data_IF_197573646160
#
_entry.id   IF_197573646160
#
_cell.length_a   1.000
_cell.length_b   1.000
_cell.length_c   1.000
_cell.angle_alpha   90.00
_cell.angle_beta   90.00
_cell.angle_gamma   90.00
#
_symmetry.space_group_name_H-M   'P 1'
#
loop_
_entity.id
_entity.type
_entity.pdbx_description
1 polymer ?
#
# COMPACT_ATOMS: atom_id res chain seq x y z
N UNK A 1 -17.20 31.65 3.60
CA UNK A 1 -16.15 31.88 2.95
C UNK A 1 -16.46 31.44 1.20
N UNK A 2 -16.01 31.84 0.39
CA UNK A 2 -15.97 31.83 -0.61
C UNK A 2 -14.50 30.68 -0.66
N UNK A 3 -14.57 29.59 -1.23
CA UNK A 3 -13.84 28.68 -1.19
C UNK A 3 -13.06 28.71 -3.07
N UNK A 4 -12.37 28.97 -2.75
CA UNK A 4 -11.32 29.27 -3.82
C UNK A 4 -11.40 28.02 -4.77
N UNK A 5 -11.63 28.00 -5.89
CA UNK A 5 -11.84 26.65 -6.57
C UNK A 5 -10.42 25.80 -6.86
N UNK A 6 -10.08 25.25 -5.97
CA UNK A 6 -8.70 24.44 -6.01
C UNK A 6 -8.61 23.62 -6.60
N UNK A 7 -9.52 22.79 -7.07
CA UNK A 7 -9.74 21.38 -8.15
C UNK A 7 -8.47 21.15 -9.19
N UNK A 8 -8.22 22.28 -9.51
CA UNK A 8 -7.64 21.99 -11.02
C UNK A 8 -5.90 22.38 -10.23
N UNK A 9 -5.67 22.70 -9.00
CA UNK A 9 -4.60 23.14 -8.37
C UNK A 9 -4.00 21.87 -7.88
N UNK A 10 -2.51 21.44 -7.50
CA UNK A 10 -2.23 20.34 -7.36
C UNK A 10 -1.64 20.47 -5.84
N UNK A 11 -2.17 19.47 -4.65
CA UNK A 11 -1.43 19.68 -3.56
C UNK A 11 -0.55 18.54 -3.07
N UNK A 12 0.76 19.41 -3.57
CA UNK A 12 1.97 18.04 -2.82
C UNK A 12 2.11 17.70 -1.43
N UNK A 13 2.16 16.74 -0.38
CA UNK A 13 1.96 16.23 0.27
C UNK A 13 3.63 15.14 0.41
N UNK A 14 3.99 16.12 1.70
CA UNK A 14 6.10 16.31 1.50
C UNK A 14 6.27 15.25 2.59
N UNK A 15 6.42 13.68 2.40
CA UNK A 15 6.94 13.35 3.77
C UNK A 15 8.67 13.41 4.23
N UNK A 16 8.61 14.58 5.14
CA UNK A 16 10.16 14.85 5.66
C UNK A 16 11.37 13.96 6.38
N UNK A 17 10.28 12.81 6.33
CA UNK A 17 10.97 11.16 6.96
C UNK A 17 11.88 10.47 5.94
N UNK A 18 10.71 10.73 4.69
CA UNK A 18 11.67 9.89 3.87
C UNK A 18 12.92 9.94 3.43
N UNK A 19 14.01 9.05 2.88
CA UNK A 19 15.10 9.24 2.41
C UNK A 19 16.22 9.29 3.69
N UNK A 20 15.89 9.19 4.54
CA UNK A 20 17.14 9.70 6.05
C UNK A 20 17.27 10.93 6.28
N UNK A 21 16.70 11.84 6.17
CA UNK A 21 16.49 13.19 6.35
C UNK A 21 17.25 13.86 5.95
N UNK A 22 16.75 13.40 4.24
CA UNK A 22 17.69 14.39 3.04
C UNK A 22 16.36 14.78 2.37
N UNK A 23 15.34 14.85 2.75
CA UNK A 23 13.87 15.12 2.45
C UNK A 23 13.35 16.79 2.27
N UNK A 24 14.14 17.46 2.46
CA UNK A 24 14.22 19.01 2.67
C UNK A 24 15.07 19.27 0.73
N UNK A 25 16.11 18.62 1.56
CA UNK A 25 17.01 19.46 0.26
C UNK A 25 16.50 18.26 -1.27
N UNK A 26 15.78 17.04 -0.98
CA UNK A 26 15.09 16.35 -2.34
C UNK A 26 13.66 17.33 -2.70
N UNK A 27 13.30 17.70 -1.65
CA UNK A 27 11.79 18.01 -2.13
C UNK A 27 12.09 19.63 -2.94
N UNK A 28 13.16 20.12 -2.13
CA UNK A 28 13.65 21.72 -3.21
C UNK A 28 13.76 21.59 -4.51
N UNK A 29 14.57 20.25 -4.76
CA UNK A 29 14.87 19.94 -6.08
C UNK A 29 13.66 19.52 -6.64
N UNK A 30 13.01 18.90 -6.35
CA UNK A 30 11.51 18.47 -7.02
C UNK A 30 10.24 20.08 -7.17
N UNK A 31 10.75 20.79 -6.22
CA UNK A 31 9.46 21.95 -6.38
C UNK A 31 10.47 22.53 -7.65
N UNK A 32 11.40 22.94 -7.93
CA UNK A 32 12.04 23.61 -9.13
C UNK A 32 12.07 22.87 -10.32
N UNK A 33 11.63 21.26 -10.12
CA UNK A 33 11.36 20.98 -11.36
C UNK A 33 10.02 20.69 -11.62
N UNK A 34 9.25 20.63 -10.68
CA UNK A 34 7.76 20.82 -11.08
C UNK A 34 6.93 22.11 -11.36
N UNK A 35 8.17 23.31 -10.79
CA UNK A 35 7.89 24.66 -11.51
C UNK A 35 7.90 24.61 -13.37
N UNK A 36 9.49 24.06 -13.44
CA UNK A 36 10.12 24.24 -14.85
C UNK A 36 9.15 23.61 -15.87
N UNK A 37 8.25 22.37 -15.51
CA UNK A 37 7.04 21.50 -16.03
C UNK A 37 6.22 22.41 -16.48
N UNK A 38 5.89 23.17 -15.45
CA UNK A 38 4.12 24.21 -15.73
C UNK A 38 3.23 23.81 -14.86
N UNK A 39 3.67 22.52 -13.73
CA UNK A 39 2.73 21.98 -12.78
C UNK A 39 2.81 23.44 -11.74
N UNK A 40 1.23 23.58 -11.45
CA UNK A 40 0.53 24.85 -10.35
C UNK A 40 0.31 24.02 -9.39
N UNK A 41 0.83 24.20 -8.28
CA UNK A 41 0.53 23.62 -7.01
C UNK A 41 1.42 23.97 -5.65
N UNK A 42 0.38 23.53 -4.53
CA UNK A 42 0.90 24.11 -3.16
C UNK A 42 1.41 22.73 -2.48
N UNK A 43 1.90 22.84 -1.12
CA UNK A 43 2.76 22.01 -0.36
C UNK A 43 2.47 21.66 0.97
N UNK A 44 2.74 20.97 1.51
CA UNK A 44 2.29 20.55 3.43
C UNK A 44 3.52 19.69 3.21
N UNK A 45 4.10 19.55 4.59
CA UNK A 45 5.19 18.61 4.93
C UNK A 45 4.59 18.14 6.02
N UNK A 46 4.70 16.59 6.14
CA UNK A 46 4.22 16.06 7.30
C UNK A 46 5.11 16.32 8.58
N UNK A 47 5.22 16.53 9.60
CA UNK A 47 5.49 16.71 11.11
C UNK A 47 4.72 17.41 11.74
N UNK A 48 4.93 17.94 12.96
CA UNK A 48 4.15 18.79 13.88
C UNK A 48 3.21 18.38 13.98
N UNK A 49 3.07 16.67 14.60
CA UNK A 49 1.63 16.27 14.96
C UNK A 49 1.15 15.91 13.70
N UNK A 50 1.17 15.83 12.63
CA UNK A 50 0.28 15.32 11.26
C UNK A 50 1.41 14.53 10.64
N UNK A 51 0.35 13.90 10.10
CA UNK A 51 1.13 12.71 9.07
C UNK A 51 0.02 12.74 7.59
N UNK A 52 0.84 12.39 6.49
CA UNK A 52 0.43 12.88 5.29
C UNK A 52 -1.03 12.31 5.45
N UNK A 53 -1.61 11.19 5.77
CA UNK A 53 -3.14 10.87 5.88
C UNK A 53 -4.24 12.54 6.37
N UNK A 54 -3.66 12.54 7.21
CA UNK A 54 -4.00 14.01 7.53
C UNK A 54 -4.56 14.91 6.99
N UNK A 55 -3.10 15.12 6.64
CA UNK A 55 -2.70 16.19 5.44
C UNK A 55 -3.18 16.10 4.80
N UNK A 56 -3.51 15.07 3.88
CA UNK A 56 -4.22 14.73 2.45
C UNK A 56 -5.95 14.59 3.08
N UNK A 57 -6.66 14.40 3.75
CA UNK A 57 -8.06 14.81 4.37
C UNK A 57 -8.27 15.94 4.44
N UNK A 58 -7.41 17.09 5.10
CA UNK A 58 -7.45 18.14 5.06
C UNK A 58 -7.43 19.13 4.05
N UNK A 59 -6.37 18.58 2.64
CA UNK A 59 -6.85 18.95 1.93
C UNK A 59 -7.84 19.18 1.05
N UNK A 60 -8.55 17.57 0.88
CA UNK A 60 -9.86 17.79 0.71
C UNK A 60 -10.51 18.51 1.03
N UNK A 61 -10.93 18.54 2.16
CA UNK A 61 -11.82 19.53 2.46
C UNK A 61 -11.79 21.08 2.46
N UNK A 62 -10.07 21.56 2.09
CA UNK A 62 -9.99 22.69 1.33
C UNK A 62 -10.09 22.73 -0.23
N UNK A 63 -10.55 21.68 -1.01
CA UNK A 63 -11.11 21.92 -1.85
C UNK A 63 -10.08 20.60 -3.19
N UNK A 64 -8.99 20.74 -2.79
CA UNK A 64 -8.06 19.97 -3.41
C UNK A 64 -8.22 18.55 -4.05
N UNK A 65 -8.00 18.63 -5.39
CA UNK A 65 -8.79 17.02 -5.89
C UNK A 65 -7.56 16.62 -6.60
N UNK A 66 -5.91 17.00 -6.81
CA UNK A 66 -4.65 16.34 -7.04
C UNK A 66 -3.61 16.65 -6.11
N UNK A 67 -3.32 15.08 -5.88
CA UNK A 67 -2.06 15.14 -5.00
C UNK A 67 -1.19 14.95 -5.33
N UNK A 68 0.25 15.10 -4.66
CA UNK A 68 1.37 14.69 -4.86
C UNK A 68 1.91 14.22 -4.07
N UNK A 69 2.13 12.81 -4.02
CA UNK A 69 2.60 11.76 -2.83
C UNK A 69 4.21 12.27 -2.94
N UNK A 70 4.88 12.70 -2.14
CA UNK A 70 6.39 13.17 -2.36
C UNK A 70 7.14 11.85 -1.23
N UNK A 71 7.40 10.79 -1.49
CA UNK A 71 7.78 10.20 -0.84
C UNK A 71 8.10 8.59 -1.32
N UNK A 72 7.75 7.08 -0.20
CA UNK A 72 7.77 6.20 -0.63
C UNK A 72 6.22 5.53 -0.20
N UNK A 73 5.86 4.37 -0.50
CA UNK A 73 5.02 3.36 -0.66
C UNK A 73 3.81 3.83 0.75
N UNK A 74 4.39 4.12 1.68
CA UNK A 74 3.68 4.37 2.82
C UNK A 74 2.90 5.85 2.87
N UNK A 75 3.82 6.95 2.05
CA UNK A 75 3.25 8.31 1.82
C UNK A 75 2.56 7.80 0.72
N UNK A 76 2.12 7.29 -0.72
CA UNK A 76 0.85 7.29 -1.45
C UNK A 76 -0.28 6.24 -0.55
N UNK A 77 -0.06 5.38 0.55
CA UNK A 77 -1.05 4.54 0.83
C UNK A 77 -1.41 5.88 2.22
N UNK A 78 -0.90 6.56 2.63
CA UNK A 78 -1.47 7.71 3.52
C UNK A 78 -2.19 8.79 2.22
N UNK A 79 -1.68 9.17 1.50
CA UNK A 79 -2.39 9.82 0.76
C UNK A 79 -4.11 9.74 0.34
N UNK A 80 -3.61 8.48 -0.17
CA UNK A 80 -4.74 7.47 -0.31
C UNK A 80 -5.83 7.59 0.49
N UNK A 81 -5.22 6.78 1.88
CA UNK A 81 -6.24 6.81 2.76
C UNK A 81 -6.61 7.89 3.31
N UNK A 82 -6.44 9.15 3.28
CA UNK A 82 -6.72 10.44 3.79
C UNK A 82 -8.01 10.83 2.26
N UNK A 83 -7.75 10.73 1.13
CA UNK A 83 -8.53 10.78 0.36
C UNK A 83 -9.99 9.75 0.34
N UNK A 84 -9.59 8.41 0.56
CA UNK A 84 -10.96 7.55 1.11
C UNK A 84 -11.71 7.72 2.40
N UNK A 85 -11.10 8.32 3.19
CA UNK A 85 -11.70 8.61 4.24
C UNK A 85 -12.80 10.10 4.57
N UNK A 86 -12.05 10.80 3.46
CA UNK A 86 -12.91 11.55 2.76
C UNK A 86 -14.28 11.47 1.70
N UNK A 87 -13.65 10.80 0.22
CA UNK A 87 -14.88 10.29 0.09
C UNK A 87 -16.29 9.39 1.28
N UNK A 88 -15.42 8.56 1.86
CA UNK A 88 -16.88 7.84 2.74
C UNK A 88 -17.09 8.53 3.98
N UNK A 89 -17.08 9.67 4.15
CA UNK A 89 -17.13 10.62 5.18
C UNK A 89 -18.67 10.99 4.41
N UNK A 90 -19.04 11.59 3.33
CA UNK A 90 -20.03 11.68 2.94
C UNK A 90 -20.17 13.00 3.38
N UNK A 91 -19.28 14.12 3.50
CA UNK A 91 -19.05 15.60 3.70
C UNK A 91 -19.20 15.69 2.05
N UNK A 92 -18.92 15.20 1.13
CA UNK A 92 -19.46 15.74 -0.23
C UNK A 92 -19.97 14.70 -0.90
N UNK A 93 -20.34 14.93 -1.88
CA UNK A 93 -20.90 13.66 -3.45
C UNK A 93 -19.80 13.48 -4.06
N UNK A 94 -18.69 13.51 -3.58
CA UNK A 94 -17.47 12.87 -4.49
C UNK A 94 -17.32 11.47 -4.48
N UNK A 95 -16.86 11.20 -5.31
CA UNK A 95 -15.92 9.18 -5.67
C UNK A 95 -14.68 9.66 -6.39
N UNK A 96 -13.68 8.12 -5.67
CA UNK A 96 -12.26 8.60 -6.07
C UNK A 96 -11.95 8.97 -7.41
N UNK A 97 -12.91 8.72 -8.34
CA UNK A 97 -12.48 9.00 -9.96
C UNK A 97 -12.71 10.87 -10.02
N UNK A 98 -13.19 11.53 -8.95
CA UNK A 98 -12.35 12.99 -8.96
C UNK A 98 -11.40 13.21 -8.62
N UNK A 99 -10.84 12.15 -7.91
CA UNK A 99 -9.16 12.44 -7.67
C UNK A 99 -8.06 12.17 -8.60
N UNK A 100 -7.31 12.74 -8.47
CA UNK A 100 -5.64 12.11 -8.90
C UNK A 100 -4.50 11.69 -8.10
N UNK A 101 -4.12 11.20 -8.43
CA UNK A 101 -2.87 10.98 -7.49
C UNK A 101 -1.32 10.82 -8.50
N UNK A 102 -0.57 11.39 -8.09
CA UNK A 102 0.89 11.51 -8.43
C UNK A 102 1.79 10.92 -7.82
N UNK A 103 3.29 10.80 -7.69
CA UNK A 103 4.07 10.52 -7.07
C UNK A 103 5.53 10.95 -7.61
N UNK A 104 6.42 11.63 -6.60
CA UNK A 104 7.59 11.80 -6.82
C UNK A 104 8.02 10.85 -5.76
N UNK A 105 9.03 10.01 -6.56
CA UNK A 105 9.39 9.18 -5.43
C UNK A 105 11.03 9.20 -4.59
N UNK A 106 11.06 9.37 -3.56
CA UNK A 106 11.95 9.47 -2.56
C UNK A 106 12.17 8.56 -1.41
N UNK A 107 11.52 7.58 -1.86
CA UNK A 107 11.82 6.03 -0.94
C UNK A 107 12.88 5.24 -1.18
N UNK A 108 12.99 4.50 -0.61
CA UNK A 108 14.03 2.97 -0.97
C UNK A 108 13.51 2.07 -1.37
N UNK A 109 11.73 1.60 -1.51
CA UNK A 109 11.33 0.28 -1.65
C UNK A 109 10.89 1.02 -3.01
N UNK A 110 9.75 1.70 -2.93
CA UNK A 110 9.08 2.24 -4.00
C UNK A 110 8.49 0.80 -4.91
N UNK A 111 7.71 0.47 -4.30
CA UNK A 111 7.14 -1.24 -5.17
C UNK A 111 6.17 -1.08 -5.57
N UNK A 112 5.01 0.30 -6.10
CA UNK A 112 3.94 0.49 -6.27
C UNK A 112 4.61 1.48 -7.64
N UNK A 113 5.41 1.80 -7.46
CA UNK A 113 5.59 2.23 -9.11
C UNK A 113 6.51 1.74 -10.09
N UNK A 114 7.00 0.35 -9.33
CA UNK A 114 7.78 -0.72 -10.30
C UNK A 114 6.38 -1.05 -11.18
N UNK A 115 4.98 -0.92 -10.14
CA UNK A 115 3.88 -1.83 -11.46
C UNK A 115 3.34 -0.62 -11.89
N UNK A 116 3.17 0.54 -11.79
CA UNK A 116 2.68 1.78 -12.47
C UNK A 116 3.70 2.72 -13.32
N UNK A 117 4.80 1.71 -13.41
CA UNK A 117 5.47 1.96 -14.68
C UNK A 117 6.13 3.41 -14.47
N UNK A 118 5.98 4.44 -13.02
CA UNK A 118 6.39 5.32 -13.02
C UNK A 118 7.99 5.89 -12.94
N UNK A 119 8.85 6.37 -13.44
CA UNK A 119 10.03 6.19 -12.91
C UNK A 119 11.05 6.67 -11.79
N UNK A 120 11.59 6.18 -11.62
CA UNK A 120 12.38 6.44 -10.37
C UNK A 120 13.06 7.73 -10.38
N UNK A 121 13.35 8.13 -11.77
CA UNK A 121 14.71 9.72 -11.70
C UNK A 121 13.54 10.44 -11.15
N UNK A 122 13.41 11.88 -10.72
CA UNK A 122 13.00 12.61 -10.11
C UNK A 122 12.57 13.86 -11.44
N UNK A 123 13.47 14.10 -12.15
CA UNK A 123 12.91 14.94 -13.20
C UNK A 123 12.39 14.21 -14.01
N UNK A 124 12.33 13.23 -14.47
CA UNK A 124 10.99 12.09 -15.29
C UNK A 124 9.93 12.20 -14.68
N UNK A 125 9.98 11.86 -13.24
CA UNK A 125 8.91 12.06 -12.69
C UNK A 125 7.68 13.23 -12.48
N UNK A 126 8.78 14.23 -12.32
CA UNK A 126 8.31 15.62 -12.49
C UNK A 126 7.62 16.01 -14.30
N UNK A 127 8.55 15.43 -15.00
CA UNK A 127 8.04 15.56 -16.22
C UNK A 127 6.29 14.78 -16.93
N UNK A 128 6.41 13.77 -15.86
CA UNK A 128 5.04 13.19 -16.44
C UNK A 128 4.29 13.40 -15.47
N UNK A 129 4.31 14.03 -14.59
CA UNK A 129 2.84 15.05 -13.72
C UNK A 129 2.58 16.31 -14.59
N UNK A 130 3.50 16.92 -15.01
CA UNK A 130 3.32 18.08 -15.91
C UNK A 130 2.62 18.28 -17.47
N UNK A 131 3.39 16.79 -17.84
CA UNK A 131 2.79 16.18 -19.47
C UNK A 131 1.66 15.27 -19.03
N UNK A 132 0.94 15.38 -17.57
CA UNK A 132 -0.50 14.92 -17.88
C UNK A 132 -1.20 13.16 -18.24
N UNK A 133 -0.15 11.99 -18.07
CA UNK A 133 -0.68 11.44 -18.82
C UNK A 133 -1.44 10.64 -17.27
N UNK A 134 -2.87 10.05 -17.71
CA UNK A 134 -3.87 9.82 -16.49
C UNK A 134 -4.32 8.40 -17.15
N UNK A 135 -3.95 7.49 -15.71
CA UNK A 135 -4.64 6.32 -16.27
C UNK A 135 -5.65 6.31 -14.80
N UNK A 136 -6.78 4.75 -14.76
CA UNK A 136 -7.59 4.62 -13.72
C UNK A 136 -6.50 3.29 -13.06
N UNK A 137 -6.84 3.50 -11.73
CA UNK A 137 -6.57 2.28 -10.84
C UNK A 137 -7.60 1.86 -9.71
N UNK A 138 -7.76 1.02 -9.46
CA UNK A 138 -8.18 -0.05 -8.63
C UNK A 138 -8.03 0.40 -7.25
N UNK A 139 -9.13 1.05 -5.93
CA UNK A 139 -8.40 1.07 -4.97
C UNK A 139 -9.41 -0.03 -4.04
N UNK A 140 -8.44 -1.16 -3.38
CA UNK A 140 -9.37 -1.69 -1.82
C UNK A 140 -9.28 -0.93 -1.07
N UNK A 141 -10.37 -0.67 -0.78
CA UNK A 141 -11.16 -1.11 0.88
C UNK A 141 -10.80 -2.14 2.01
N UNK A 142 -9.93 -1.80 3.05
CA UNK A 142 -9.32 -2.71 3.80
C UNK A 142 -10.01 -2.48 5.05
N UNK A 143 -10.47 -3.68 6.00
CA UNK A 143 -11.38 -2.88 7.20
C UNK A 143 -10.91 -4.46 7.65
N UNK A 144 -10.06 -4.28 8.82
CA UNK A 144 -9.28 -5.10 9.88
C UNK A 144 -9.91 -4.61 11.30
N UNK A 145 -9.55 -5.46 12.29
CA UNK A 145 -9.57 -5.74 13.77
C UNK A 145 -8.71 -4.72 14.29
N UNK A 146 -9.14 -3.93 15.55
CA UNK A 146 -8.11 -3.10 16.08
C UNK A 146 -6.94 -4.17 16.49
N UNK A 147 -5.86 -2.91 16.77
CA UNK A 147 -4.15 -3.73 16.92
C UNK A 147 -4.11 -4.08 18.57
N UNK A 148 -4.92 -4.10 19.10
CA UNK A 148 -4.84 -4.28 20.77
C UNK A 148 -6.32 -5.25 20.77
N UNK A 149 -5.58 -6.18 22.22
CA UNK A 149 -6.34 -7.49 22.39
C UNK A 149 -7.35 -6.59 23.06
N UNK A 150 -8.83 -7.06 22.24
CA UNK A 150 -10.25 -6.45 22.87
C UNK A 150 -10.52 -5.28 22.53
N UNK A 151 -9.68 -4.56 21.47
CA UNK A 151 -10.70 -3.51 20.96
C UNK A 151 -11.22 -3.66 19.30
N UNK A 152 -12.65 -3.92 19.75
CA UNK A 152 -13.40 -4.43 18.86
C UNK A 152 -13.72 -3.03 17.89
N UNK A 153 -13.08 -2.07 17.83
CA UNK A 153 -12.95 -1.41 16.76
C UNK A 153 -12.41 -1.57 15.31
N UNK A 154 -13.16 -1.51 14.41
CA UNK A 154 -12.56 -1.44 12.91
C UNK A 154 -11.70 -0.34 12.72
N UNK A 155 -10.70 -1.61 12.16
CA UNK A 155 -9.94 0.24 11.56
C UNK A 155 -9.95 0.13 9.69
N UNK A 156 -10.40 1.07 9.28
CA UNK A 156 -10.10 1.01 7.47
C UNK A 156 -8.86 1.85 7.05
N UNK A 157 -8.48 1.06 6.23
CA UNK A 157 -7.38 1.92 5.50
C UNK A 157 -8.01 1.43 3.67
N UNK A 158 -6.94 2.34 2.92
CA UNK A 158 -6.84 2.35 1.52
C UNK A 158 -5.80 1.75 0.84
N UNK A 159 -6.03 0.20 0.06
CA UNK A 159 -4.95 -0.43 -0.29
C UNK A 159 -4.51 0.15 -1.72
N UNK A 160 -3.52 0.84 -2.37
CA UNK A 160 -3.49 1.05 -3.34
C UNK A 160 -2.30 -0.13 -4.18
N UNK A 161 -1.30 -0.82 -3.28
CA UNK A 161 -0.74 -1.95 -4.27
C UNK A 161 -0.47 -3.05 -4.07
N UNK A 162 -0.57 -3.81 -2.29
CA UNK A 162 -0.61 -5.23 -2.20
C UNK A 162 -0.67 -5.11 -0.30
N UNK A 163 -1.43 -5.84 0.00
CA UNK A 163 -1.98 -6.18 1.64
C UNK A 163 -1.01 -7.53 1.85
N UNK A 164 -1.01 -7.76 2.99
CA UNK A 164 -0.48 -8.45 3.24
C UNK A 164 -1.31 -9.46 4.78
N UNK A 165 -1.52 -10.94 4.97
CA UNK A 165 -1.72 -11.69 6.66
C UNK A 165 -0.96 -12.52 6.89
N UNK A 166 -0.01 -12.07 8.00
CA UNK A 166 0.52 -14.00 8.60
C UNK A 166 2.18 -13.34 8.48
N UNK A 167 2.79 -13.99 7.89
CA UNK A 167 4.15 -13.75 8.01
C UNK A 167 4.41 -12.31 7.51
N UNK A 168 4.32 -11.78 6.11
CA UNK A 168 4.50 -10.62 5.54
C UNK A 168 4.40 -9.77 6.68
N UNK A 169 3.36 -9.61 6.96
CA UNK A 169 2.35 -8.59 8.05
C UNK A 169 3.57 -8.81 9.72
N UNK A 170 3.86 -9.55 9.52
CA UNK A 170 5.17 -9.73 10.77
C UNK A 170 6.44 -9.30 10.48
N UNK A 171 6.73 -9.56 9.01
CA UNK A 171 7.89 -8.94 8.83
C UNK A 171 8.14 -7.81 8.54
N UNK A 172 6.69 -7.73 8.35
CA UNK A 172 6.53 -5.32 8.14
C UNK A 172 6.95 -4.99 9.59
N UNK A 173 5.79 -5.59 10.80
CA UNK A 173 6.07 -4.60 11.81
C UNK A 173 7.64 -4.90 12.43
N UNK A 174 8.25 -6.23 12.13
CA UNK A 174 9.97 -6.03 12.51
C UNK A 174 10.50 -5.00 11.31
N UNK A 175 10.54 -4.97 10.17
CA UNK A 175 10.98 -3.50 9.54
C UNK A 175 10.61 -2.61 9.94
N UNK A 176 9.61 -1.67 10.45
CA UNK A 176 9.03 -0.81 10.64
C UNK A 176 9.91 -0.13 12.44
N UNK A 177 9.84 -1.38 13.14
CA UNK A 177 10.25 -0.95 14.65
C UNK A 177 11.76 -0.46 14.18
N UNK A 178 12.20 -1.62 13.50
CA UNK A 178 13.83 -1.60 12.85
C UNK A 178 14.33 -0.11 11.99
N UNK A 179 13.05 0.10 11.30
CA UNK A 179 13.24 1.75 10.39
C UNK A 179 13.16 3.03 11.24
N UNK A 180 12.43 2.70 12.44
CA UNK A 180 12.41 3.91 13.92
C UNK A 180 13.89 3.82 14.48
N UNK A 181 14.21 2.53 14.58
CA UNK A 181 15.84 2.69 15.10
C UNK A 181 16.44 3.32 14.61
N UNK A 182 16.75 3.47 13.21
CA UNK A 182 17.59 4.27 12.03
C UNK A 182 18.38 2.95 11.11
N UNK A 183 17.67 1.61 11.38
CA UNK A 183 18.05 0.59 10.01
C UNK A 183 17.43 0.92 8.95
N UNK A 184 18.11 1.19 8.03
CA UNK A 184 17.84 0.64 6.65
C UNK A 184 18.45 -0.41 5.65
N UNK A 185 17.46 -0.64 4.79
CA UNK A 185 17.95 -1.11 4.07
C UNK A 185 17.86 -2.82 3.43
N UNK A 186 17.57 -3.49 2.11
CA UNK A 186 17.56 -4.95 2.25
C UNK A 186 17.80 -5.75 2.83
N UNK A 187 18.74 -5.95 3.38
CA UNK A 187 19.46 -6.82 4.22
C UNK A 187 18.43 -6.60 5.86
N UNK A 188 17.59 -5.81 6.14
CA UNK A 188 16.42 -5.43 6.82
C UNK A 188 15.38 -6.43 6.97
N UNK A 189 15.06 -6.55 5.47
CA UNK A 189 13.94 -7.45 4.82
C UNK A 189 14.14 -8.66 4.75
N UNK A 190 15.93 -8.98 4.26
CA UNK A 190 16.00 -10.27 4.26
C UNK A 190 16.03 -11.10 5.65
N UNK A 191 16.57 -10.47 6.87
CA UNK A 191 16.88 -10.61 7.77
C UNK A 191 15.67 -10.75 9.24
N UNK A 192 14.49 -9.94 8.94
CA UNK A 192 13.09 -10.01 9.20
C UNK A 192 12.50 -11.50 8.87
N UNK A 193 12.60 -11.52 7.99
CA UNK A 193 11.99 -12.78 7.04
C UNK A 193 12.45 -14.14 7.43
N UNK A 194 13.49 -14.33 7.42
CA UNK A 194 14.31 -15.41 8.02
C UNK A 194 14.16 -15.59 9.80
N UNK A 195 13.87 -14.29 10.29
CA UNK A 195 13.70 -14.44 11.64
C UNK A 195 12.08 -15.05 11.89
N UNK A 196 11.13 -14.50 10.75
CA UNK A 196 9.92 -14.94 11.09
C UNK A 196 9.20 -16.02 10.48
N UNK A 197 10.17 -16.81 9.60
CA UNK A 197 10.40 -18.64 8.55
C UNK A 197 10.50 -18.98 10.42
N UNK A 198 11.36 -19.27 10.45
CA UNK A 198 12.42 -20.01 11.97
C UNK A 198 11.73 -20.10 13.02
N UNK A 199 11.17 -18.71 13.51
CA UNK A 199 9.84 -18.45 14.96
C UNK A 199 8.59 -18.42 14.19
N UNK A 200 8.39 -19.50 13.39
CA UNK A 200 6.88 -19.30 12.80
C UNK A 200 5.95 -20.35 13.51
N UNK A 201 5.06 -19.52 14.07
CA UNK A 201 3.89 -20.61 14.43
C UNK A 201 2.49 -20.85 13.90
N UNK A 202 2.30 -21.59 13.25
CA UNK A 202 1.40 -22.63 12.43
C UNK A 202 0.06 -21.67 13.01
N UNK A 203 -0.87 -20.73 12.25
CA UNK A 203 -1.91 -20.13 12.31
C UNK A 203 -2.95 -21.04 11.22
N UNK A 204 -4.21 -21.07 11.89
CA UNK A 204 -5.24 -21.30 10.83
C UNK A 204 -6.55 -20.31 10.52
N UNK A 205 -6.59 -20.79 9.31
CA UNK A 205 -7.56 -19.16 8.95
C UNK A 205 -8.36 -19.92 7.79
N UNK A 206 -9.84 -19.58 7.48
CA UNK A 206 -10.97 -19.69 6.45
C UNK A 206 -10.59 -18.53 5.39
N UNK A 207 -10.59 -18.59 4.46
CA UNK A 207 -10.11 -17.59 3.43
C UNK A 207 -11.69 -17.63 2.37
N UNK A 208 -12.64 -16.32 2.15
CA UNK A 208 -14.02 -16.60 1.67
C UNK A 208 -13.54 -15.56 0.41
N UNK A 209 -13.49 -15.61 -0.76
CA UNK A 209 -13.81 -14.96 -2.12
C UNK A 209 -15.04 -14.89 -2.57
N UNK A 210 -15.87 -13.90 -2.68
CA UNK A 210 -16.68 -13.45 -3.21
C UNK A 210 -18.20 -14.25 -2.82
N UNK A 211 -17.98 -14.79 -1.52
CA UNK A 211 -19.13 -15.35 -0.70
C UNK A 211 -18.82 -16.98 -0.38
N UNK A 212 -17.61 -17.29 -1.75
CA UNK A 212 -17.08 -19.30 -1.76
C UNK A 212 -16.26 -19.34 -0.43
N UNK A 213 -15.74 -20.45 -0.01
CA UNK A 213 -14.47 -20.54 0.43
C UNK A 213 -13.38 -21.18 -0.47
N UNK A 214 -12.32 -20.87 -0.61
CA UNK A 214 -11.64 -21.22 -1.20
C UNK A 214 -10.30 -21.81 -0.64
N UNK A 215 -10.10 -21.45 0.83
CA UNK A 215 -8.96 -22.31 1.73
C UNK A 215 -9.31 -22.21 3.06
N UNK A 216 -9.36 -23.22 3.52
CA UNK A 216 -8.88 -23.77 4.97
C UNK A 216 -8.22 -24.55 5.76
N UNK A 217 -7.40 -23.82 6.35
CA UNK A 217 -6.39 -24.75 6.82
C UNK A 217 -4.90 -23.68 7.27
N UNK A 218 -3.39 -24.19 7.74
CA UNK A 218 -2.51 -23.67 8.06
C UNK A 218 -2.13 -23.28 7.26
N UNK A 219 -1.40 -21.98 7.56
CA UNK A 219 -1.10 -20.71 6.50
C UNK A 219 0.44 -20.63 6.84
N UNK A 220 0.94 -19.50 6.08
CA UNK A 220 2.19 -18.85 6.25
C UNK A 220 2.08 -17.71 5.99
N UNK A 221 1.83 -17.16 5.08
CA UNK A 221 1.51 -16.05 4.43
C UNK A 221 -0.05 -15.97 3.55
N UNK A 222 -0.83 -14.64 3.48
CA UNK A 222 -1.81 -14.49 2.51
C UNK A 222 -1.20 -13.13 1.50
N UNK A 223 -1.36 -12.98 0.78
CA UNK A 223 -0.63 -11.64 -0.17
C UNK A 223 -1.97 -11.27 -0.78
N UNK A 224 -2.40 -10.13 -0.68
CA UNK A 224 -3.47 -9.59 -1.60
C UNK A 224 -2.57 -8.43 -2.71
N UNK A 225 -3.22 -8.11 -4.30
CA UNK A 225 -2.62 -7.11 -4.66
C UNK A 225 -3.55 -6.74 -5.71
N UNK A 226 -3.58 -5.35 -5.90
CA UNK A 226 -3.93 -4.97 -7.09
C UNK A 226 -2.44 -4.07 -8.00
N UNK A 227 -1.31 -4.58 -6.90
CA UNK A 227 -0.05 -4.30 -7.74
C UNK A 227 0.36 -5.79 -7.92
N UNK A 228 2.11 -5.90 -8.26
CA UNK A 228 2.77 -7.03 -8.60
C UNK A 228 3.82 -7.35 -7.47
N UNK A 229 4.09 -5.97 -6.96
CA UNK A 229 5.44 -6.03 -5.99
C UNK A 229 5.23 -5.48 -4.37
N UNK A 230 5.96 -5.88 -3.49
CA UNK A 230 5.72 -5.77 -2.78
C UNK A 230 7.09 -5.97 -1.58
N UNK A 231 7.87 -5.62 -0.82
CA UNK A 231 9.20 -5.99 0.23
C UNK A 231 10.15 -5.55 -0.74
N UNK A 232 10.40 -4.34 -1.44
CA UNK A 232 11.52 -4.12 -2.21
C UNK A 232 11.53 -4.92 -3.46
N UNK A 233 10.93 -5.59 -4.16
CA UNK A 233 10.83 -6.13 -5.27
C UNK A 233 10.17 -7.62 -5.34
N UNK A 234 9.87 -8.36 -4.31
CA UNK A 234 9.45 -9.58 -4.50
C UNK A 234 7.53 -9.15 -5.32
N UNK A 235 7.57 -10.16 -5.92
CA UNK A 235 6.58 -10.24 -6.74
C UNK A 235 5.62 -11.70 -6.27
N UNK A 236 4.61 -10.60 -5.41
CA UNK A 236 3.94 -11.77 -4.55
C UNK A 236 2.40 -12.40 -5.18
N UNK A 237 2.12 -11.09 -5.84
CA UNK A 237 0.95 -11.31 -6.97
C UNK A 237 1.41 -11.25 -8.49
N UNK A 238 2.27 -11.65 -9.52
CA UNK A 238 2.78 -11.38 -10.02
C UNK A 238 1.73 -10.99 -11.88
N UNK A 239 0.47 -11.54 -11.27
CA UNK A 239 -0.91 -11.71 -12.39
C UNK A 239 -1.59 -10.06 -12.04
N UNK A 240 -1.71 -9.44 -11.00
CA UNK A 240 -1.83 -8.74 -10.96
C UNK A 240 -2.41 -7.48 -11.47
N UNK A 241 -3.39 -6.99 -12.18
CA UNK A 241 -3.83 -5.74 -13.38
C UNK A 241 -4.02 -4.84 -12.30
N UNK A 242 -3.68 -3.49 -11.91
CA UNK A 242 -4.29 -2.70 -11.31
C UNK A 242 -5.55 -1.86 -11.37
N UNK A 243 -6.74 -2.35 -12.54
CA UNK A 243 -7.12 -1.34 -13.41
C UNK A 243 -8.54 -2.25 -13.75
N UNK A 244 -8.67 -3.67 -13.47
CA UNK A 244 -8.97 -4.48 -13.74
C UNK A 244 -10.47 -5.00 -13.15
N UNK A 245 -10.14 -4.24 -12.01
CA UNK A 245 -11.81 -3.99 -10.73
C UNK A 245 -11.46 -5.87 -10.03
N UNK A 246 -10.40 -6.42 -9.92
CA UNK A 246 -10.17 -7.37 -9.21
C UNK A 246 -8.93 -7.53 -8.48
N UNK A 247 -9.12 -8.19 -7.54
CA UNK A 247 -7.99 -8.33 -6.03
C UNK A 247 -7.07 -9.81 -6.47
N UNK A 248 -6.09 -9.33 -6.88
CA UNK A 248 -5.12 -11.18 -7.23
C UNK A 248 -4.80 -11.12 -5.49
N UNK A 249 -5.07 -12.92 -5.20
CA UNK A 249 -4.49 -13.01 -3.93
C UNK A 249 -3.83 -14.70 -4.01
N UNK A 250 -2.57 -14.44 -3.51
CA UNK A 250 -1.83 -15.67 -3.41
C UNK A 250 -1.68 -16.18 -1.83
N UNK A 251 -2.15 -17.62 -1.58
CA UNK A 251 -2.24 -18.32 0.27
C UNK A 251 -0.47 -19.08 -0.41
N UNK A 252 0.19 -19.43 0.92
CA UNK A 252 1.30 -19.67 1.30
C UNK A 252 0.72 -20.35 2.20
N UNK A 253 0.20 -21.91 2.36
CA UNK A 253 -0.15 -22.78 3.42
C UNK A 253 1.50 -23.10 3.95
N UNK A 254 1.00 -23.45 5.32
CA UNK A 254 2.34 -24.08 5.74
C UNK A 254 3.26 -24.90 5.75
N UNK A 255 3.88 -24.63 4.92
CA UNK A 255 4.81 -25.74 3.82
C UNK A 255 6.35 -25.98 4.63
N UNK A 256 6.82 -27.52 4.61
CA UNK A 256 8.21 -27.55 5.36
C UNK A 256 9.32 -26.85 4.99
N UNK A 257 10.07 -26.20 6.48
CA UNK A 257 11.25 -24.83 6.22
C UNK A 257 12.10 -24.98 5.07
N UNK A 258 12.36 -25.55 4.81
CA UNK A 258 13.58 -26.21 3.36
C UNK A 258 12.54 -26.39 2.40
N UNK A 259 11.45 -26.30 2.10
CA UNK A 259 10.75 -25.98 0.35
C UNK A 259 11.06 -24.49 0.91
N UNK A 260 10.14 -23.74 2.01
CA UNK A 260 10.06 -22.18 1.96
C UNK A 260 11.28 -21.87 1.38
N UNK A 261 12.47 -22.26 2.31
CA UNK A 261 13.95 -21.49 1.72
C UNK A 261 13.64 -21.76 0.35
N UNK A 262 13.84 -23.36 0.10
CA UNK A 262 14.53 -23.23 -1.70
C UNK A 262 13.91 -22.86 -2.73
N UNK A 263 12.60 -22.20 -2.20
CA UNK A 263 11.80 -21.59 -3.19
C UNK A 263 11.64 -20.02 -2.93
N UNK A 264 12.33 -19.06 -2.10
CA UNK A 264 12.11 -17.95 -1.53
C UNK A 264 12.46 -16.83 -2.88
N UNK A 265 13.45 -17.75 -3.77
CA UNK A 265 14.37 -16.85 -4.83
C UNK A 265 13.37 -16.32 -5.92
N UNK A 266 12.37 -17.54 -5.80
CA UNK A 266 11.09 -17.16 -6.89
C UNK A 266 10.24 -15.94 -6.78
N UNK A 267 10.10 -15.62 -5.50
CA UNK A 267 9.59 -14.27 -5.64
C UNK A 267 10.30 -13.25 -6.25
N UNK A 268 11.50 -13.32 -6.49
CA UNK A 268 12.07 -12.37 -7.25
C UNK A 268 12.37 -12.07 -8.43
N UNK A 269 11.71 -13.65 -8.88
CA UNK A 269 12.03 -14.13 -10.55
C UNK A 269 10.59 -14.24 -11.42
N UNK A 270 9.60 -14.12 -10.27
CA UNK A 270 8.51 -13.80 -11.19
C UNK A 270 7.81 -15.44 -11.30
N UNK A 271 8.26 -16.05 -10.99
CA UNK A 271 8.19 -17.61 -10.89
C UNK A 271 7.53 -18.41 -9.94
N UNK A 272 6.93 -17.29 -9.06
CA UNK A 272 6.46 -17.56 -7.91
C UNK A 272 5.43 -18.57 -7.91
N UNK A 273 4.14 -18.42 -8.69
CA UNK A 273 3.37 -18.89 -8.49
C UNK A 273 3.18 -20.80 -9.13
N UNK A 274 4.26 -20.77 -9.54
CA UNK A 274 4.79 -22.49 -10.29
C UNK A 274 5.29 -23.22 -9.10
N UNK A 275 5.35 -22.78 -7.93
CA UNK A 275 5.35 -23.43 -6.75
C UNK A 275 4.12 -24.07 -6.42
N UNK A 276 4.64 -25.79 -6.38
CA UNK A 276 3.25 -26.54 -6.08
C UNK A 276 2.51 -26.56 -5.13
N UNK A 277 1.23 -26.44 -4.75
CA UNK A 277 0.63 -26.67 -3.26
C UNK A 277 0.16 -24.42 -2.98
N UNK A 278 0.77 -23.88 -3.87
CA UNK A 278 0.13 -22.30 -3.46
C UNK A 278 -1.36 -22.75 -3.67
N UNK A 279 -2.26 -21.81 -3.05
CA UNK A 279 -3.51 -21.36 -3.95
C UNK A 279 -3.59 -19.50 -4.67
N UNK A 280 -3.69 -19.63 -5.30
CA UNK A 280 -4.44 -18.21 -5.92
C UNK A 280 -5.70 -18.11 -6.60
N UNK A 281 -6.38 -17.48 -5.88
CA UNK A 281 -7.62 -16.68 -6.47
C UNK A 281 -7.85 -15.37 -7.14
N UNK A 282 -8.60 -15.31 -7.91
CA UNK A 282 -8.86 -13.56 -7.68
C UNK A 282 -10.64 -13.31 -7.84
N UNK A 283 -10.58 -11.88 -6.80
CA UNK A 283 -12.38 -11.79 -7.02
C UNK A 283 -12.44 -10.66 -6.87
N UNK A 284 -13.69 -9.93 -6.04
CA UNK A 284 -14.19 -8.44 -6.11
C UNK A 284 -14.03 -8.40 -4.50
N UNK A 285 -14.24 -9.32 -3.54
CA UNK A 285 -14.35 -9.31 -2.08
C UNK A 285 -13.86 -10.12 -1.92
N UNK A 286 -12.91 -9.95 -0.56
CA UNK A 286 -12.17 -11.44 0.25
C UNK A 286 -11.95 -11.47 1.97
N UNK A 287 -12.77 -11.92 2.25
CA UNK A 287 -12.58 -12.16 4.17
C UNK A 287 -11.58 -13.06 4.65
N UNK A 288 -10.77 -12.53 5.48
CA UNK A 288 -9.94 -14.02 6.11
C UNK A 288 -10.76 -14.03 7.58
N UNK A 289 -11.15 -15.06 8.17
CA UNK A 289 -11.44 -15.45 9.41
C UNK A 289 -10.69 -16.21 10.38
N UNK A 290 -10.03 -15.77 11.37
CA UNK A 290 -9.16 -16.67 12.12
C UNK A 290 -9.80 -18.27 12.69
N UNK A 291 -9.15 -19.64 12.59
CA UNK A 291 -9.99 -20.30 13.38
C UNK A 291 -9.06 -21.10 14.40
N UNK A 292 -10.03 -20.86 15.62
CA UNK A 292 -9.11 -21.69 16.79
C UNK A 292 -8.05 -21.06 17.57
N UNK A 293 -8.15 -19.41 16.94
CA UNK A 293 -6.76 -18.68 18.04
C UNK A 293 -7.97 -17.14 18.58
N UNK A 294 -6.96 -16.82 19.39
CA UNK A 294 -8.69 -15.58 20.22
C UNK A 294 -7.06 -14.45 19.97
N UNK A 295 -5.96 -14.53 19.67
CA UNK A 295 -5.39 -13.12 19.25
C UNK A 295 -5.00 -13.75 17.80
N UNK A 296 -5.69 -12.44 16.61
CA UNK A 296 -5.47 -12.31 15.48
C UNK A 296 -3.80 -12.28 15.04
N UNK A 297 -3.92 -12.78 13.55
CA UNK A 297 -2.71 -12.24 13.19
C UNK A 297 -2.96 -10.55 12.70
N UNK A 298 -1.57 -10.46 12.51
CA UNK A 298 -1.67 -8.48 11.61
C UNK A 298 -1.10 -8.65 10.33
N UNK A 299 -2.55 -7.93 10.30
CA UNK A 299 -2.72 -6.82 8.64
C UNK A 299 -1.91 -5.63 8.54
N UNK A 300 -1.56 -5.96 7.01
CA UNK A 300 0.05 -4.86 6.61
C UNK A 300 -1.11 -4.50 5.68
N UNK A 301 -1.28 -3.11 5.34
CA UNK A 301 -1.80 -2.76 4.16
C UNK A 301 -0.12 -1.70 3.40
N UNK A 302 -0.16 -1.83 2.16
CA UNK A 302 1.34 -1.07 1.45
C UNK A 302 2.46 -0.71 2.31
N UNK A 303 2.72 -2.01 3.37
CA UNK A 303 3.88 -1.91 4.15
C UNK A 303 3.57 -0.97 5.36
N UNK A 304 2.03 -1.10 5.90
CA UNK A 304 1.65 -0.22 7.33
C UNK A 304 0.95 -1.39 7.91
N UNK A 305 1.42 -1.57 9.06
CA UNK A 305 0.43 -2.58 9.80
C UNK A 305 -0.73 -1.70 10.35
N UNK A 306 -1.68 -2.41 9.90
CA UNK A 306 -3.31 -1.66 10.34
C UNK A 306 -3.92 -2.16 11.00
N UNK A 307 -3.98 -3.57 11.64
CA UNK A 307 -4.73 -4.11 12.42
C UNK A 307 -4.73 -5.63 12.62
N UNK A 308 -5.47 -6.44 13.11
CA UNK A 308 -5.18 -8.02 13.36
C UNK A 308 -6.40 -8.51 12.30
N UNK A 309 -6.56 -9.74 12.08
CA UNK A 309 -7.83 -10.35 11.27
C UNK A 309 -8.39 -10.41 12.64
N UNK A 310 -10.01 -11.23 12.09
CA UNK A 310 -10.41 -10.84 10.54
C UNK A 310 -10.63 -9.89 10.24
N UNK A 311 -10.18 -9.97 8.83
CA UNK A 311 -9.73 -8.53 7.58
C UNK A 311 -10.94 -8.90 6.39
N UNK A 312 -11.71 -7.90 6.02
CA UNK A 312 -12.07 -7.92 4.50
C UNK A 312 -11.44 -6.83 3.98
N UNK A 313 -11.39 -7.49 2.94
CA UNK A 313 -10.61 -6.72 1.06
C UNK A 313 -11.94 -6.37 0.22
N UNK A 314 -12.02 -5.21 0.10
CA UNK A 314 -13.30 -5.17 -1.10
C UNK A 314 -12.67 -3.93 -2.40
N UNK A 315 -12.84 -4.75 -3.35
CA UNK A 315 -12.48 -3.64 -4.60
C UNK A 315 -13.42 -2.77 -4.41
N UNK A 316 -13.24 -1.47 -4.06
CA UNK A 316 -14.26 -0.45 -4.36
C UNK A 316 -14.74 -0.01 -6.35
N UNK A 317 -15.89 0.25 -6.64
CA UNK A 317 -16.48 -0.05 -7.55
C UNK A 317 -16.10 1.50 -8.78
N UNK A 318 -15.31 2.46 -7.98
CA UNK A 318 -15.06 3.59 -8.74
C UNK A 318 -13.34 3.98 -8.32
N UNK A 319 -12.89 3.85 -9.22
CA UNK A 319 -11.12 4.04 -9.64
C UNK A 319 -10.83 5.23 -9.75
N UNK A 320 -9.77 5.09 -8.96
CA UNK A 320 -8.88 6.42 -8.87
C UNK A 320 -8.17 7.06 -10.12
N UNK A 321 -7.45 8.05 -10.15
CA UNK A 321 -6.81 8.39 -11.24
C UNK A 321 -5.44 8.45 -10.59
N UNK A 322 -4.48 7.82 -11.97
CA UNK A 322 -3.08 8.07 -11.17
C UNK A 322 -2.25 8.56 -12.44
N UNK A 323 -1.49 9.56 -12.51
CA UNK A 323 -0.42 9.95 -13.00
C UNK A 323 0.84 9.02 -13.49
N UNK A 324 0.81 7.96 -14.47
CA UNK A 324 1.49 7.23 -14.72
C UNK A 324 1.79 7.22 -16.98
N UNK A 325 2.72 6.39 -17.07
CA UNK A 325 2.57 6.34 -18.54
C UNK A 325 1.60 6.11 -19.12
#
# INVERSE_FOLDING_TARGET
>A
MDISDKSGKWMAIVNVYAASKKAGAYWAEAEKLLERYGVDFDSLSTGNGHNAMTLSLMACRDGYRKFIAAGGDGTIHDVLSGIGQYVSSGEADLMFSDFTIAVIPVGSGNDWIRTAGVPRDMAKAAALIGNGSVRKQDVVRVTAMGASFGDESANVSYMANVAGVGLDARVCDIVNRKKEQGFRGRKLYVGALLRCVMNRVPSKVRVICDGEEVFCGDYLSIAFGTGKYSGGGMRQTPSAIPDDGLLDMTIIPDLPLMRIVSQAYRLFTGSFLSVRGLVVARCRQVTVLPCGRVDGECVEVDGEVIGNDPVTLEVMEDQINVVRP
#
